data_IF_346784747244
#
_entry.id   IF_346784747244
#
_cell.length_a   1.000
_cell.length_b   1.000
_cell.length_c   1.000
_cell.angle_alpha   90.00
_cell.angle_beta   90.00
_cell.angle_gamma   90.00
#
_symmetry.space_group_name_H-M   'P 1'
#
loop_
_entity.id
_entity.type
_entity.pdbx_description
1 polymer ?
#
# COMPACT_ATOMS: atom_id res chain seq x y z
N UNK A 1 8.23 -4.58 10.02
CA UNK A 1 8.19 -5.30 8.17
C UNK A 1 7.30 -4.36 7.62
N UNK A 2 8.07 -4.50 6.67
CA UNK A 2 7.87 -3.64 5.06
C UNK A 2 6.42 -4.63 4.51
N UNK A 3 5.64 -3.37 3.69
CA UNK A 3 5.19 -3.96 2.88
C UNK A 3 4.91 -3.13 1.59
N UNK A 4 4.33 -4.14 0.71
CA UNK A 4 3.64 -3.30 -0.83
C UNK A 4 2.14 -3.80 -0.99
N UNK A 5 1.35 -3.03 -1.06
CA UNK A 5 -0.04 -3.08 -0.97
C UNK A 5 -0.45 -2.69 -2.54
N UNK A 6 -0.73 -4.12 -3.41
CA UNK A 6 -1.17 -3.42 -4.75
C UNK A 6 -2.84 -4.12 -4.68
N UNK A 7 -3.41 -2.78 -5.56
CA UNK A 7 -4.72 -3.13 -5.16
C UNK A 7 -5.65 -3.13 -6.60
N UNK A 8 -6.18 -3.90 -7.08
CA UNK A 8 -7.42 -3.64 -8.15
C UNK A 8 -8.91 -4.17 -7.80
N UNK A 9 -9.25 -2.46 -7.86
CA UNK A 9 -10.64 -2.70 -7.53
C UNK A 9 -11.76 -1.96 -9.13
N UNK A 10 -13.13 -2.46 -8.86
CA UNK A 10 -13.82 -1.36 -10.19
C UNK A 10 -13.37 0.21 -9.73
N UNK A 11 -13.34 0.76 -11.03
CA UNK A 11 -13.00 2.03 -11.08
C UNK A 11 -13.30 3.31 -10.40
N UNK A 12 -14.89 3.08 -9.92
CA UNK A 12 -15.71 3.78 -9.05
C UNK A 12 -15.20 3.58 -7.57
N UNK A 13 -14.53 2.85 -7.15
CA UNK A 13 -14.17 2.13 -6.03
C UNK A 13 -12.64 2.09 -5.57
N UNK A 14 -12.09 2.19 -6.59
CA UNK A 14 -10.37 2.53 -6.34
C UNK A 14 -10.18 3.85 -5.32
N UNK A 15 -10.92 4.58 -5.22
CA UNK A 15 -10.98 5.88 -3.83
C UNK A 15 -11.20 4.60 -2.61
N UNK A 16 -12.15 4.10 -2.67
CA UNK A 16 -11.87 3.66 -0.88
C UNK A 16 -10.72 2.26 -0.43
N UNK A 17 -10.01 1.77 -1.41
CA UNK A 17 -8.52 1.44 -1.10
C UNK A 17 -7.81 2.18 -1.01
N UNK A 18 -7.65 3.18 -2.06
CA UNK A 18 -6.70 4.25 -1.34
C UNK A 18 -6.63 4.55 -0.13
N UNK A 19 -7.87 5.15 0.20
CA UNK A 19 -8.62 5.37 1.52
C UNK A 19 -7.84 4.72 3.07
N UNK A 20 -8.16 4.10 2.74
CA UNK A 20 -8.05 2.69 3.22
C UNK A 20 -6.45 2.71 3.39
N UNK A 21 -5.81 2.19 2.51
CA UNK A 21 -4.61 1.83 2.56
C UNK A 21 -3.68 3.11 3.10
N UNK A 22 -4.54 4.44 2.92
CA UNK A 22 -3.17 5.90 3.53
C UNK A 22 -3.16 6.11 4.63
N UNK A 23 -4.25 5.19 5.77
CA UNK A 23 -4.09 5.37 6.94
C UNK A 23 -2.90 4.67 7.40
N UNK A 24 -1.82 3.72 7.22
CA UNK A 24 -1.35 2.63 7.41
C UNK A 24 0.54 2.61 6.60
N UNK A 25 0.27 3.24 5.12
CA UNK A 25 1.07 3.25 4.06
C UNK A 25 1.25 4.64 3.20
N UNK A 26 1.95 4.64 2.20
CA UNK A 26 2.28 5.88 1.75
C UNK A 26 1.75 5.12 0.63
N UNK A 27 1.00 5.87 -0.32
CA UNK A 27 0.77 5.97 -2.02
C UNK A 27 2.00 5.93 -2.33
N UNK A 28 1.97 5.37 -3.61
CA UNK A 28 3.19 5.70 -4.36
C UNK A 28 2.93 6.07 -5.71
N UNK A 29 2.10 4.92 -5.85
CA UNK A 29 1.20 5.56 -7.63
C UNK A 29 0.87 4.44 -7.67
N UNK A 30 -0.41 4.80 -9.02
CA UNK A 30 -1.91 4.23 -9.37
C UNK A 30 -1.93 3.29 -7.66
N UNK A 31 -2.35 2.25 -8.50
CA UNK A 31 -2.87 1.25 -7.16
C UNK A 31 -1.81 0.66 -5.95
N UNK A 32 -0.91 1.39 -5.89
CA UNK A 32 0.41 0.88 -4.88
C UNK A 32 0.77 2.21 -3.81
N UNK A 33 0.70 0.92 -2.71
CA UNK A 33 0.76 1.42 -1.44
C UNK A 33 2.54 0.97 -0.92
N UNK A 34 2.99 1.38 -0.24
CA UNK A 34 4.57 0.63 0.37
C UNK A 34 4.80 1.43 1.96
N UNK A 35 5.19 0.76 2.86
CA UNK A 35 5.81 1.12 3.89
C UNK A 35 5.69 0.26 5.10
N UNK A 36 6.53 1.00 6.36
CA UNK A 36 6.35 0.27 7.37
C UNK A 36 5.35 -0.04 8.50
N UNK A 37 4.92 -1.32 9.02
CA UNK A 37 3.78 -1.36 9.23
C UNK A 37 4.22 -2.21 10.36
N UNK A 38 3.25 -2.63 11.44
CA UNK A 38 3.69 -3.26 12.74
C UNK A 38 2.70 -4.34 12.22
N UNK A 39 2.90 -5.52 12.62
CA UNK A 39 2.20 -6.77 12.89
C UNK A 39 0.93 -6.82 13.25
N UNK A 40 0.43 -5.75 14.66
CA UNK A 40 -1.15 -5.27 14.54
C UNK A 40 -1.26 -4.74 13.41
N UNK A 41 -1.09 -3.70 12.82
CA UNK A 41 -1.30 -3.12 12.42
C UNK A 41 -1.85 -3.68 10.58
N UNK A 42 -1.19 -4.71 10.63
CA UNK A 42 -1.44 -5.23 9.00
C UNK A 42 -2.71 -6.20 9.87
N UNK A 43 -2.94 -6.91 10.70
CA UNK A 43 -3.73 -7.46 11.01
C UNK A 43 -5.13 -6.62 10.72
N UNK A 44 -5.14 -5.69 11.34
CA UNK A 44 -6.16 -4.81 11.11
C UNK A 44 -6.25 -4.35 9.54
N UNK A 45 -5.49 -3.96 8.82
CA UNK A 45 -5.67 -3.70 7.53
C UNK A 45 -5.88 -4.62 6.33
N UNK A 46 -5.43 -5.83 7.03
CA UNK A 46 -6.24 -7.19 6.34
C UNK A 46 -7.53 -7.42 6.87
N UNK A 47 -8.02 -7.52 7.65
CA UNK A 47 -9.46 -7.38 8.20
C UNK A 47 -9.94 -6.48 7.26
N UNK A 48 -10.09 -5.21 7.35
CA UNK A 48 -10.49 -4.09 6.67
C UNK A 48 -10.55 -4.44 4.89
N UNK A 49 -9.55 -4.76 4.85
CA UNK A 49 -9.17 -4.88 3.36
C UNK A 49 -10.64 -6.24 2.42
N UNK A 50 -10.62 -7.07 3.69
CA UNK A 50 -11.10 -8.24 3.09
C UNK A 50 -12.90 -7.92 3.69
N UNK A 51 -12.88 -7.28 4.33
CA UNK A 51 -14.17 -6.51 4.42
C UNK A 51 -14.63 -5.76 3.21
N UNK A 52 -13.65 -4.99 2.76
CA UNK A 52 -13.83 -3.97 1.30
C UNK A 52 -14.22 -4.73 0.14
N UNK A 53 -13.61 -5.46 -0.10
CA UNK A 53 -13.46 -6.43 -1.60
C UNK A 53 -14.92 -6.96 -1.91
N UNK A 54 -15.20 -6.63 -3.03
CA UNK A 54 -16.45 -7.45 -3.85
C UNK A 54 -15.48 -8.10 -4.57
N UNK A 55 -16.55 -9.79 -5.73
CA UNK A 55 -16.31 -10.27 -6.61
C UNK A 55 -15.48 -9.64 -7.45
N UNK A 56 -14.85 -10.01 -8.04
CA UNK A 56 -14.20 -9.53 -8.81
C UNK A 56 -12.67 -8.33 -8.68
N UNK A 57 -12.90 -8.47 -7.51
CA UNK A 57 -11.81 -7.11 -6.89
C UNK A 57 -10.85 -7.97 -6.06
N UNK A 58 -9.39 -7.30 -6.39
CA UNK A 58 -8.61 -8.14 -5.09
C UNK A 58 -7.49 -6.98 -4.82
N UNK A 59 -6.24 -7.79 -3.76
CA UNK A 59 -5.65 -7.01 -3.27
C UNK A 59 -4.43 -7.71 -3.28
N UNK A 60 -3.25 -7.46 -3.03
CA UNK A 60 -2.10 -8.32 -3.18
C UNK A 60 -0.97 -7.60 -1.94
N UNK A 61 -0.59 -8.37 -1.00
CA UNK A 61 0.07 -7.63 0.08
C UNK A 61 1.29 -8.45 0.11
N UNK A 62 2.70 -7.96 -0.41
CA UNK A 62 3.76 -8.26 -0.05
C UNK A 62 4.26 -8.01 1.13
N UNK A 63 5.18 -8.63 2.00
CA UNK A 63 5.77 -8.99 3.07
C UNK A 63 7.24 -8.83 2.76
N UNK A 64 8.24 -7.89 3.44
CA UNK A 64 9.20 -8.14 3.34
C UNK A 64 9.17 -7.93 5.41
N UNK A 65 11.05 -8.49 5.30
CA UNK A 65 11.28 -8.67 6.99
C UNK A 65 11.72 -7.07 7.62
N UNK A 66 11.90 -6.35 6.02
CA UNK A 66 12.87 -5.33 6.32
C UNK A 66 12.65 -4.31 5.03
N UNK A 67 13.09 -3.04 4.99
CA UNK A 67 13.11 -2.54 4.05
C UNK A 67 14.12 -2.36 3.41
N UNK A 68 15.35 -2.96 4.47
CA UNK A 68 16.61 -3.33 3.26
C UNK A 68 16.69 -4.12 2.55
N UNK A 69 15.53 -5.44 2.41
CA UNK A 69 15.57 -6.28 1.47
C UNK A 69 14.77 -6.00 0.16
N UNK A 70 14.04 -4.36 0.21
CA UNK A 70 13.39 -3.82 -0.93
C UNK A 70 14.48 -3.26 -1.66
N UNK A 71 14.80 -3.46 -2.95
CA UNK A 71 15.83 -2.86 -4.06
C UNK A 71 14.92 -2.18 -4.53
N UNK A 72 14.62 -0.84 -4.49
CA UNK A 72 13.79 0.50 -5.43
C UNK A 72 14.70 1.07 -6.24
N UNK A 73 14.65 1.08 -7.04
CA UNK A 73 14.94 2.25 -8.15
C UNK A 73 14.02 3.24 -8.50
N UNK A 74 14.38 3.97 -8.64
CA UNK A 74 13.31 5.21 -9.11
C UNK A 74 13.68 6.24 -10.49
N UNK A 75 13.14 5.95 -11.65
CA UNK A 75 13.88 7.28 -12.78
C UNK A 75 12.26 8.27 -12.88
N UNK A 76 12.61 9.50 -12.70
CA UNK A 76 11.87 10.38 -12.54
C UNK A 76 11.56 10.71 -10.91
N UNK A 77 10.68 12.00 -10.87
CA UNK A 77 9.69 11.82 -9.11
C UNK A 77 9.49 10.79 -8.83
N UNK A 78 10.19 10.72 -7.74
CA UNK A 78 10.13 9.26 -6.12
C UNK A 78 8.72 10.52 -6.11
N UNK A 79 7.02 9.33 -5.93
CA UNK A 79 6.31 9.99 -4.95
C UNK A 79 6.46 9.58 -3.75
N UNK A 80 7.29 8.87 -3.36
CA UNK A 80 7.31 8.65 -1.77
C UNK A 80 8.41 9.57 -1.35
N UNK A 81 9.41 10.39 -1.75
CA UNK A 81 9.95 11.74 -1.46
C UNK A 81 9.45 12.54 -0.89
N UNK A 82 9.65 12.33 0.40
CA UNK A 82 8.75 14.27 1.32
C UNK A 82 9.90 14.96 1.42
N UNK A 83 9.19 15.78 0.34
CA UNK A 83 10.46 17.08 -0.40
C UNK A 83 10.04 18.04 1.13
N UNK A 84 9.77 17.82 2.07
CA UNK A 84 9.37 18.83 3.39
C UNK A 84 10.37 18.20 4.01
N UNK A 85 11.58 17.37 3.66
CA UNK A 85 12.97 17.08 4.21
C UNK A 85 13.91 17.14 3.73
N UNK A 86 13.85 18.10 2.76
CA UNK A 86 15.19 18.21 1.44
C UNK A 86 15.32 19.78 1.74
#
# INVERSE_FOLDING_TARGET
MYVVMVYDLQADRTHKALKLGRRYLTHVQNSVLEGEISEGDLATLRNEIDDLLEPGESTIIYELSSDTLLNRTVYGDDPTNDKRFL
#
